data_IF_848964181056
#
_entry.id   IF_848964181056
#
_cell.length_a   1.000
_cell.length_b   1.000
_cell.length_c   1.000
_cell.angle_alpha   90.00
_cell.angle_beta   90.00
_cell.angle_gamma   90.00
#
_symmetry.space_group_name_H-M   'P 1'
#
loop_
_entity.id
_entity.type
_entity.pdbx_description
1 polymer ?
#
# COMPACT_ATOMS: atom_id res chain seq x y z
N UNK A 1 10.18 9.90 -10.58
CA UNK A 1 11.37 10.88 -9.72
C UNK A 1 11.28 11.90 -9.28
N UNK A 2 11.83 11.96 -7.83
CA UNK A 2 11.10 12.95 -6.83
C UNK A 2 12.77 13.88 -6.79
N UNK A 3 12.23 15.26 -7.69
CA UNK A 3 13.43 16.17 -7.49
C UNK A 3 13.38 16.86 -6.14
N UNK A 4 14.54 16.37 -5.55
CA UNK A 4 15.19 16.26 -3.78
C UNK A 4 14.97 14.88 -3.22
N UNK A 5 14.91 13.63 -3.34
CA UNK A 5 15.02 12.55 -2.41
C UNK A 5 16.47 11.97 -2.60
N UNK A 6 17.00 11.66 -1.40
CA UNK A 6 17.76 11.43 -1.21
C UNK A 6 18.29 10.07 -1.75
N UNK A 7 17.35 9.22 -1.57
CA UNK A 7 17.48 7.46 -1.99
C UNK A 7 18.02 7.86 -3.36
N UNK A 8 16.84 8.31 -4.37
CA UNK A 8 17.17 8.39 -5.74
C UNK A 8 18.39 9.47 -6.10
N UNK A 9 19.05 10.23 -5.17
CA UNK A 9 20.72 10.37 -5.40
C UNK A 9 21.49 9.22 -5.18
N UNK A 10 21.62 8.65 -4.39
CA UNK A 10 22.18 7.84 -3.75
C UNK A 10 22.00 6.18 -5.03
N UNK A 11 21.11 6.58 -5.57
CA UNK A 11 20.60 5.42 -6.15
C UNK A 11 20.39 4.28 -5.68
N UNK A 12 19.60 4.31 -4.56
CA UNK A 12 19.16 3.30 -4.15
C UNK A 12 17.64 2.93 -4.27
N UNK A 13 17.69 1.24 -4.49
CA UNK A 13 16.05 0.91 -4.44
C UNK A 13 15.19 1.16 -3.77
N UNK A 14 13.92 1.85 -3.94
CA UNK A 14 12.66 2.28 -3.08
C UNK A 14 11.92 3.29 -4.11
N UNK A 15 10.82 3.27 -3.35
CA UNK A 15 9.47 3.50 -3.96
C UNK A 15 9.13 4.62 -2.92
N UNK A 16 8.56 5.59 -3.83
CA UNK A 16 7.66 6.92 -3.04
C UNK A 16 6.74 6.71 -2.94
N UNK A 17 5.43 6.20 -3.31
CA UNK A 17 4.14 5.22 -3.41
C UNK A 17 4.32 4.75 -1.58
N UNK A 18 2.58 4.93 -1.44
CA UNK A 18 2.17 4.89 -0.25
C UNK A 18 1.44 3.11 -0.55
N UNK A 19 2.16 2.09 0.52
CA UNK A 19 1.14 1.16 0.02
C UNK A 19 -0.41 1.13 0.97
N UNK A 20 -0.84 0.78 -0.43
CA UNK A 20 -2.43 0.37 0.30
C UNK A 20 -2.70 -0.97 0.31
N UNK A 21 -2.91 -1.25 1.85
CA UNK A 21 -2.73 -2.78 2.20
C UNK A 21 -4.78 -3.26 1.86
N UNK A 22 -4.88 -4.23 1.27
CA UNK A 22 -6.35 -4.44 1.20
C UNK A 22 -6.22 -5.51 1.64
N UNK A 23 -7.79 -5.93 2.43
CA UNK A 23 -8.44 -6.70 3.04
C UNK A 23 -7.98 -8.03 2.13
N UNK A 24 -8.73 -7.75 1.19
CA UNK A 24 -9.44 -9.25 0.17
C UNK A 24 -8.59 -8.66 -1.11
N UNK A 25 -7.70 -8.31 -1.48
CA UNK A 25 -7.17 -7.84 -2.55
C UNK A 25 -5.38 -8.12 -2.43
N UNK A 26 -4.76 -8.04 -3.69
CA UNK A 26 -3.00 -7.65 -3.57
C UNK A 26 -3.04 -6.02 -2.84
N UNK A 27 -1.80 -6.33 -2.48
CA UNK A 27 -1.49 -4.58 -1.97
C UNK A 27 -1.46 -3.87 -3.36
N UNK A 28 -1.85 -2.56 -3.47
CA UNK A 28 -1.50 -1.55 -4.37
C UNK A 28 -0.81 -0.64 -4.30
N UNK A 29 0.38 0.18 -5.08
CA UNK A 29 1.06 0.91 -4.89
C UNK A 29 0.67 2.03 -5.25
N UNK A 30 0.63 3.37 -4.69
CA UNK A 30 0.03 4.64 -5.11
C UNK A 30 1.05 5.33 -6.45
N UNK A 31 2.51 4.60 -7.04
CA UNK A 31 3.18 4.68 -7.49
C UNK A 31 3.27 4.26 -9.40
N UNK A 32 3.08 5.04 -9.97
CA UNK A 32 2.59 4.58 -11.35
C UNK A 32 3.62 3.03 -11.83
N UNK A 33 4.71 3.60 -11.61
CA UNK A 33 5.75 2.86 -12.19
C UNK A 33 6.26 1.98 -10.68
N UNK A 34 5.31 1.91 -10.01
CA UNK A 34 5.63 0.53 -9.53
C UNK A 34 5.57 -0.89 -9.68
N UNK A 35 6.55 -1.91 -10.02
CA UNK A 35 5.65 -3.19 -10.89
C UNK A 35 5.92 -4.26 -9.69
N UNK A 36 6.07 -3.82 -8.32
CA UNK A 36 6.35 -4.90 -7.08
C UNK A 36 5.98 -3.84 -5.96
N UNK A 37 4.24 -3.65 -5.78
CA UNK A 37 3.90 -2.99 -4.16
C UNK A 37 4.48 -4.36 -3.31
N UNK A 38 4.62 -5.73 -3.48
CA UNK A 38 4.54 -6.46 -2.43
C UNK A 38 6.21 -7.04 -2.18
N UNK A 39 6.96 -6.39 -3.30
CA UNK A 39 8.60 -6.97 -3.84
C UNK A 39 9.39 -5.80 -3.50
N UNK A 40 9.08 -4.72 -3.52
CA UNK A 40 10.02 -3.62 -3.46
C UNK A 40 9.52 -3.08 -2.20
N UNK A 41 10.86 -2.05 -1.48
CA UNK A 41 11.28 -1.12 -0.59
C UNK A 41 10.01 -0.16 -0.08
N UNK A 42 8.95 -0.61 0.90
CA UNK A 42 7.60 0.57 0.67
C UNK A 42 8.17 1.18 2.58
N UNK A 43 8.53 2.66 2.55
CA UNK A 43 8.28 2.84 3.97
C UNK A 43 7.02 3.03 4.22
N UNK A 44 5.53 3.58 3.22
CA UNK A 44 4.94 3.70 3.49
C UNK A 44 3.55 3.11 3.37
N UNK A 45 2.85 2.43 4.51
CA UNK A 45 1.87 1.47 4.01
C UNK A 45 0.59 1.85 4.75
N UNK A 46 -0.42 1.74 4.09
CA UNK A 46 -1.89 2.38 5.08
C UNK A 46 -2.80 1.23 4.89
N UNK A 47 -3.43 0.84 5.31
CA UNK A 47 -4.59 -0.25 5.60
C UNK A 47 -5.82 0.21 4.63
N UNK A 48 -6.35 -0.40 3.97
CA UNK A 48 -7.11 -0.15 2.74
C UNK A 48 -8.84 0.53 3.39
N UNK A 49 -9.14 0.57 4.82
CA UNK A 49 -10.31 0.77 5.63
C UNK A 49 -9.94 2.47 5.27
N UNK A 50 -9.15 3.07 6.08
CA UNK A 50 -8.10 4.11 5.89
C UNK A 50 -8.10 5.08 5.02
N UNK A 51 -8.58 4.64 3.58
CA UNK A 51 -8.95 5.19 2.71
C UNK A 51 -10.31 4.97 1.88
N UNK A 52 -11.50 4.56 2.71
CA UNK A 52 -12.35 4.08 2.50
C UNK A 52 -12.83 3.32 1.19
N UNK A 53 -11.97 2.01 1.06
CA UNK A 53 -12.09 0.75 0.45
C UNK A 53 -13.21 -0.07 0.66
N UNK A 54 -13.94 -0.27 0.72
CA UNK A 54 -15.37 -1.25 0.92
C UNK A 54 -14.87 -2.57 1.14
N UNK A 55 -13.64 -2.49 0.47
CA UNK A 55 -13.15 -4.04 1.15
C UNK A 55 -12.61 -4.78 2.22
N UNK A 56 -12.72 -3.84 3.00
CA UNK A 56 -12.54 -4.02 4.96
C UNK A 56 -14.52 -4.17 5.16
N UNK A 57 -15.10 -3.94 4.88
CA UNK A 57 -16.50 -4.32 5.67
C UNK A 57 -16.86 -5.22 5.42
N UNK A 58 -16.47 -6.56 4.15
CA UNK A 58 -16.69 -7.80 3.82
C UNK A 58 -16.31 -8.44 5.64
N UNK A 59 -14.97 -8.27 5.70
CA UNK A 59 -14.05 -9.11 6.82
C UNK A 59 -14.96 -8.33 8.48
N UNK A 60 -15.64 -6.97 8.36
CA UNK A 60 -16.21 -6.66 9.79
C UNK A 60 -17.62 -7.39 9.95
N UNK A 61 -18.25 -7.49 8.57
CA UNK A 61 -19.68 -8.28 8.15
C UNK A 61 -19.44 -9.88 8.96
N UNK A 62 -18.33 -10.32 8.86
CA UNK A 62 -18.27 -11.63 9.31
C UNK A 62 -17.63 -11.60 10.72
N UNK A 63 -16.89 -11.08 11.37
CA UNK A 63 -16.77 -11.14 12.90
C UNK A 63 -17.71 -10.63 13.32
N UNK A 64 -18.54 -9.64 13.16
CA UNK A 64 -19.75 -9.18 13.96
C UNK A 64 -21.07 -9.98 13.98
N UNK A 65 -21.07 -11.26 13.11
CA UNK A 65 -21.76 -12.30 13.16
C UNK A 65 -21.48 -13.44 14.09
N UNK A 66 -20.47 -13.81 14.04
CA UNK A 66 -19.50 -14.44 14.84
C UNK A 66 -19.13 -14.44 16.42
N UNK A 67 -20.20 -13.42 16.93
CA UNK A 67 -19.60 -12.97 18.44
C UNK A 67 -21.36 -12.46 18.89
#
# INVERSE_FOLDING_TARGET
MSTGCRDCRAGLDHCHGTIIRHSLRRSECTEPDCDGPELSPHTFVVDCDAVGCGCGEAIAHFVRRAV
#
